data_IF_992650588126
#
_entry.id   IF_992650588126
#
_cell.length_a   1.000
_cell.length_b   1.000
_cell.length_c   1.000
_cell.angle_alpha   90.00
_cell.angle_beta   90.00
_cell.angle_gamma   90.00
#
_symmetry.space_group_name_H-M   'P 1'
#
loop_
_entity.id
_entity.type
_entity.pdbx_description
1 polymer ?
#
# COMPACT_ATOMS: atom_id res chain seq x y z
N UNK A 1 8.39 -9.12 -32.27
CA UNK A 1 7.28 -9.84 -31.43
C UNK A 1 7.36 -9.15 -30.03
N UNK A 2 6.37 -7.91 -30.07
CA UNK A 2 5.87 -6.97 -28.58
C UNK A 2 4.42 -6.58 -29.12
N UNK A 3 3.58 -7.64 -29.77
CA UNK A 3 2.07 -7.30 -29.86
C UNK A 3 1.47 -8.48 -28.89
N UNK A 4 2.27 -9.85 -29.00
CA UNK A 4 1.49 -10.50 -28.05
C UNK A 4 1.47 -10.31 -26.40
N UNK A 5 1.80 -9.56 -25.88
CA UNK A 5 1.86 -8.80 -24.51
C UNK A 5 0.70 -8.05 -23.76
N UNK A 6 0.05 -7.42 -24.49
CA UNK A 6 -0.48 -6.29 -24.31
C UNK A 6 -1.38 -6.88 -24.58
N UNK A 7 -2.09 -7.30 -25.89
CA UNK A 7 -3.58 -7.75 -25.90
C UNK A 7 -3.73 -8.97 -24.70
N UNK A 8 -2.83 -10.10 -24.71
CA UNK A 8 -2.91 -10.55 -23.13
C UNK A 8 -3.56 -10.24 -22.12
N UNK A 9 -3.06 -9.02 -21.53
CA UNK A 9 -3.30 -8.59 -20.44
C UNK A 9 -4.80 -7.52 -20.54
N UNK A 10 -4.54 -7.12 -21.49
CA UNK A 10 -6.49 -6.54 -21.70
C UNK A 10 -7.50 -7.46 -21.56
N UNK A 11 -7.10 -8.47 -22.48
CA UNK A 11 -7.87 -9.59 -21.58
C UNK A 11 -8.44 -10.05 -20.79
N UNK A 12 -6.88 -10.38 -19.69
CA UNK A 12 -6.79 -10.75 -18.66
C UNK A 12 -7.17 -9.26 -17.39
N UNK A 13 -7.38 -8.12 -17.75
CA UNK A 13 -8.08 -6.81 -17.13
C UNK A 13 -9.84 -7.10 -17.53
N UNK A 14 -10.10 -7.15 -18.70
CA UNK A 14 -11.55 -7.28 -18.92
C UNK A 14 -12.19 -8.26 -18.50
N UNK A 15 -11.41 -9.67 -18.68
CA UNK A 15 -12.30 -11.04 -17.43
C UNK A 15 -11.97 -10.52 -15.93
N UNK A 16 -11.45 -9.97 -15.14
CA UNK A 16 -11.14 -9.33 -13.90
C UNK A 16 -12.28 -8.36 -13.79
N UNK A 17 -12.31 -7.52 -14.67
CA UNK A 17 -13.80 -6.53 -14.45
C UNK A 17 -15.15 -7.01 -15.06
N UNK A 18 -14.99 -8.18 -15.42
CA UNK A 18 -16.23 -9.10 -15.40
C UNK A 18 -16.66 -9.53 -13.89
N UNK A 19 -15.13 -10.42 -13.58
CA UNK A 19 -15.36 -11.27 -12.21
C UNK A 19 -15.85 -9.89 -10.69
N UNK A 20 -15.41 -8.93 -11.20
CA UNK A 20 -15.81 -8.21 -9.94
C UNK A 20 -16.82 -7.47 -10.19
N UNK A 21 -17.66 -7.58 -11.26
CA UNK A 21 -19.47 -6.74 -11.33
C UNK A 21 -19.71 -7.81 -10.73
N UNK A 22 -19.19 -9.19 -11.04
CA UNK A 22 -20.51 -10.25 -10.64
C UNK A 22 -20.34 -10.72 -8.99
N UNK A 23 -19.12 -10.29 -8.70
CA UNK A 23 -18.81 -10.72 -7.09
C UNK A 23 -19.88 -10.16 -5.83
N UNK A 24 -20.28 -10.40 -5.35
CA UNK A 24 -20.73 -9.99 -4.10
C UNK A 24 -19.87 -9.86 -2.57
N UNK A 25 -18.76 -10.50 -2.61
CA UNK A 25 -17.61 -10.55 -1.89
C UNK A 25 -16.28 -9.87 -2.77
N UNK A 26 -15.51 -8.87 -1.91
CA UNK A 26 -14.49 -8.18 -1.78
C UNK A 26 -13.48 -8.69 -1.26
N UNK A 27 -12.48 -9.29 -1.96
CA UNK A 27 -10.71 -9.16 -0.55
C UNK A 27 -10.13 -8.00 -1.42
N UNK A 28 -9.49 -6.98 -0.81
CA UNK A 28 -8.49 -6.54 -1.36
C UNK A 28 -7.10 -6.43 -0.47
N UNK A 29 -5.91 -6.86 -1.11
CA UNK A 29 -4.53 -6.80 -0.48
C UNK A 29 -3.86 -5.95 -0.69
N UNK A 30 -3.43 -4.84 0.00
CA UNK A 30 -2.63 -3.96 -0.24
C UNK A 30 -1.06 -4.12 0.40
N UNK A 31 0.09 -3.76 -0.36
CA UNK A 31 1.54 -3.07 0.36
C UNK A 31 1.59 -2.26 -0.44
N UNK A 32 3.30 -1.91 0.29
CA UNK A 32 3.94 -0.42 -0.45
C UNK A 32 3.80 -0.14 -1.72
N UNK A 33 3.46 -0.79 -2.62
CA UNK A 33 3.46 -0.86 -4.11
C UNK A 33 2.50 0.62 -4.35
N UNK A 34 1.16 0.53 -3.92
CA UNK A 34 0.17 1.49 -3.93
C UNK A 34 0.65 2.76 -3.07
N UNK A 35 1.28 3.00 -2.38
CA UNK A 35 1.81 4.12 -1.96
C UNK A 35 2.62 4.61 -2.88
N UNK A 36 3.21 3.86 -3.58
CA UNK A 36 4.46 4.30 -4.20
C UNK A 36 4.34 5.99 -5.17
N UNK A 37 3.15 5.79 -5.68
CA UNK A 37 2.50 6.66 -6.59
C UNK A 37 2.11 7.96 -5.64
N UNK A 38 2.31 7.70 -4.40
CA UNK A 38 1.91 9.29 -2.93
C UNK A 38 3.69 9.28 -2.81
N UNK A 39 4.13 8.85 -3.43
CA UNK A 39 5.72 9.43 -3.00
C UNK A 39 6.45 9.01 -1.74
N UNK A 40 5.48 7.38 -1.04
CA UNK A 40 5.92 6.99 -0.60
C UNK A 40 7.32 5.63 -0.73
N UNK A 41 8.47 6.10 -0.19
CA UNK A 41 9.58 5.03 -0.77
C UNK A 41 8.95 3.21 -0.21
N UNK A 42 9.07 2.70 -0.97
CA UNK A 42 9.04 1.12 -1.22
C UNK A 42 10.16 0.38 -0.26
N UNK A 43 9.80 -0.81 0.11
CA UNK A 43 10.99 -1.30 1.54
C UNK A 43 11.78 -2.24 0.41
N UNK A 44 11.63 -2.27 -0.98
CA UNK A 44 12.43 -2.42 -2.11
C UNK A 44 12.74 -1.61 -3.21
N UNK A 45 13.52 -2.02 -3.76
CA UNK A 45 14.39 -0.68 -4.37
C UNK A 45 15.24 0.08 -4.01
N UNK A 46 15.65 1.29 -4.87
CA UNK A 46 16.46 2.22 -5.05
C UNK A 46 16.36 3.59 -3.74
N UNK A 47 14.90 3.38 -3.75
CA UNK A 47 14.46 4.64 -2.50
C UNK A 47 14.05 4.43 -1.22
N UNK A 48 14.73 3.13 -0.79
CA UNK A 48 14.54 2.94 0.71
C UNK A 48 15.40 3.24 1.66
N UNK A 49 16.59 3.46 1.00
CA UNK A 49 18.04 3.95 1.53
C UNK A 49 17.64 5.23 2.79
N UNK A 50 17.78 4.86 3.97
CA UNK A 50 18.15 6.55 4.57
C UNK A 50 20.14 6.07 5.64
N UNK A 51 20.43 7.41 5.45
CA UNK A 51 21.72 7.44 5.63
C UNK A 51 23.08 6.03 4.92
N UNK A 52 22.45 5.31 4.01
CA UNK A 52 22.59 4.48 4.22
C UNK A 52 22.22 2.98 4.67
N UNK A 53 21.37 2.84 5.64
CA UNK A 53 21.00 1.93 6.20
C UNK A 53 19.60 1.60 5.43
N UNK A 54 18.94 0.00 5.07
CA UNK A 54 18.10 -0.50 4.69
C UNK A 54 17.16 -0.69 5.83
N UNK A 55 15.20 -0.37 5.41
CA UNK A 55 14.55 0.12 6.30
C UNK A 55 14.51 -1.28 6.96
N UNK A 56 14.85 -2.37 6.53
CA UNK A 56 14.94 -3.80 7.58
C UNK A 56 16.23 -4.29 8.15
N UNK A 57 16.76 -3.20 8.24
CA UNK A 57 18.10 -3.45 9.16
C UNK A 57 17.75 -2.47 10.67
N UNK A 58 16.75 -1.68 10.17
CA UNK A 58 16.37 -0.31 11.06
C UNK A 58 15.09 -1.07 12.13
N UNK A 59 13.92 -1.56 11.10
CA UNK A 59 13.10 -2.06 11.66
C UNK A 59 12.43 -3.30 12.44
N UNK A 60 13.60 -3.92 13.67
CA UNK A 60 13.90 -4.79 14.15
C UNK A 60 14.14 -4.82 15.34
N UNK A 61 13.75 -5.93 16.16
CA UNK A 61 13.43 -5.72 17.70
C UNK A 61 15.20 -5.42 18.45
N UNK A 62 15.97 -6.11 17.83
CA UNK A 62 17.52 -5.97 17.54
C UNK A 62 18.55 -4.47 17.75
N UNK A 63 17.87 -4.10 16.65
CA UNK A 63 18.01 -2.49 16.23
C UNK A 63 17.30 -1.76 17.02
N UNK A 64 16.82 -1.87 17.70
CA UNK A 64 15.82 -0.99 18.31
C UNK A 64 16.22 -1.30 19.84
N UNK A 65 16.75 -2.43 20.31
CA UNK A 65 17.60 -2.37 21.93
C UNK A 65 18.85 -2.09 21.13
N UNK A 66 19.44 -1.98 20.74
CA UNK A 66 21.12 -1.57 20.13
C UNK A 66 21.32 -0.34 20.13
N UNK A 67 20.21 0.36 19.27
CA UNK A 67 20.21 2.13 19.56
C UNK A 67 18.98 1.90 18.88
N UNK A 68 17.87 2.84 20.35
CA UNK A 68 16.87 3.03 20.23
C UNK A 68 16.43 4.79 19.39
N UNK A 69 17.51 5.55 19.54
CA UNK A 69 17.80 6.90 19.25
C UNK A 69 17.94 6.79 17.43
N UNK A 70 18.56 6.20 17.17
CA UNK A 70 18.89 5.63 15.27
C UNK A 70 17.88 5.31 15.19
N UNK A 71 16.53 4.12 15.55
CA UNK A 71 15.52 4.07 15.23
C UNK A 71 14.39 4.84 14.99
N UNK A 72 14.16 5.89 16.09
CA UNK A 72 13.63 6.71 16.52
C UNK A 72 13.72 7.77 15.11
N UNK A 73 15.11 8.17 14.78
CA UNK A 73 15.29 9.24 13.96
C UNK A 73 14.76 8.60 12.62
N UNK A 74 15.42 7.38 12.45
CA UNK A 74 14.73 6.79 11.07
C UNK A 74 12.88 6.97 10.89
N UNK A 75 12.16 6.32 12.27
CA UNK A 75 10.96 6.58 11.82
C UNK A 75 10.22 7.99 11.75
N UNK A 76 10.71 8.83 12.67
CA UNK A 76 10.89 10.63 12.77
C UNK A 76 10.76 10.87 10.88
N UNK A 77 11.57 10.66 10.71
CA UNK A 77 11.98 11.02 8.87
C UNK A 77 11.20 10.26 7.59
N UNK A 78 10.68 8.87 8.18
CA UNK A 78 9.42 8.56 7.46
C UNK A 78 8.38 9.26 7.88
N UNK A 79 7.62 9.42 9.17
CA UNK A 79 6.91 10.07 9.43
C UNK A 79 6.34 11.73 8.92
N UNK A 80 7.93 12.50 8.23
CA UNK A 80 7.59 13.60 7.77
C UNK A 80 7.54 13.83 6.27
N UNK A 81 7.74 12.37 5.50
CA UNK A 81 7.51 11.64 4.09
C UNK A 81 6.19 11.40 4.19
N UNK A 82 5.78 10.70 5.09
CA UNK A 82 4.13 10.23 4.97
C UNK A 82 2.61 11.46 5.36
N UNK A 83 3.82 12.37 6.50
CA UNK A 83 2.84 13.54 6.39
C UNK A 83 2.31 14.27 5.43
N UNK A 84 3.42 14.45 4.09
CA UNK A 84 3.08 14.96 3.11
C UNK A 84 2.50 13.91 1.60
N UNK A 85 2.75 13.04 2.38
CA UNK A 85 2.03 12.27 1.17
C UNK A 85 0.33 12.41 0.85
N UNK A 86 -0.32 12.57 -0.31
CA UNK A 86 -1.53 12.45 -0.08
C UNK A 86 -1.99 10.94 -0.63
N UNK A 87 -3.36 10.73 -0.36
CA UNK A 87 -3.85 9.25 -1.23
C UNK A 87 -3.73 9.36 -3.16
N UNK A 88 -3.43 8.34 -3.58
CA UNK A 88 -3.69 8.51 -4.80
C UNK A 88 -5.09 8.10 -5.74
N UNK A 89 -5.36 7.57 -7.09
CA UNK A 89 -6.37 7.13 -7.62
C UNK A 89 -6.76 5.86 -6.78
N UNK A 90 -5.21 4.73 -7.11
CA UNK A 90 -5.63 3.33 -6.20
C UNK A 90 -6.42 3.30 -5.16
N UNK A 91 -6.09 4.25 -4.05
CA UNK A 91 -6.30 4.79 -2.63
C UNK A 91 -8.33 4.95 -2.97
N UNK A 92 -8.72 5.89 -3.81
CA UNK A 92 -9.48 6.67 -3.75
C UNK A 92 -10.34 5.50 -4.01
N UNK A 93 -10.50 4.22 -5.46
CA UNK A 93 -10.83 3.25 -5.98
C UNK A 93 -11.29 2.34 -5.27
N UNK A 94 -10.44 1.74 -4.21
CA UNK A 94 -10.41 0.98 -3.00
C UNK A 94 -11.77 1.52 -2.11
N UNK A 95 -11.49 2.77 -1.63
CA UNK A 95 -12.68 3.47 -0.43
C UNK A 95 -13.92 3.78 -1.54
N UNK A 96 -13.79 4.04 -2.60
CA UNK A 96 -15.16 3.61 -3.35
C UNK A 96 -15.89 2.53 -3.39
N UNK A 97 -14.85 1.26 -3.41
CA UNK A 97 -15.46 -0.56 -3.47
C UNK A 97 -15.79 -0.53 -1.90
N UNK A 98 -15.59 -0.17 -1.25
CA UNK A 98 -16.00 -0.02 -0.06
C UNK A 98 -17.48 0.15 0.33
N UNK A 99 -17.94 0.52 -0.46
CA UNK A 99 -19.27 1.33 -0.36
C UNK A 99 -20.46 0.39 -1.31
N UNK A 100 -19.89 -0.18 -2.62
CA UNK A 100 -20.34 -1.14 -3.51
C UNK A 100 -20.26 -2.45 -3.40
N UNK A 101 -19.47 -3.02 -2.66
CA UNK A 101 -19.83 -4.56 -2.05
C UNK A 101 -20.30 -5.11 -1.08
N UNK A 102 -21.25 -5.72 -0.99
CA UNK A 102 -22.07 -6.35 0.19
C UNK A 102 -20.97 -6.55 0.79
N UNK A 103 -20.29 -7.79 0.24
CA UNK A 103 -19.07 -7.89 1.22
C UNK A 103 -17.52 -7.37 1.27
N UNK A 104 -17.32 -6.78 1.88
CA UNK A 104 -16.22 -5.66 1.59
C UNK A 104 -14.86 -6.26 3.29
N UNK A 105 -13.62 -6.22 2.44
CA UNK A 105 -12.46 -6.53 3.17
C UNK A 105 -11.25 -5.42 2.95
N UNK A 106 -10.81 -4.87 3.43
CA UNK A 106 -9.43 -4.12 3.16
C UNK A 106 -8.20 -4.58 3.75
N UNK A 107 -7.58 -5.24 3.28
CA UNK A 107 -6.34 -5.70 4.29
C UNK A 107 -4.93 -5.05 3.86
N UNK A 108 -4.02 -4.33 4.77
CA UNK A 108 -2.89 -3.63 4.36
C UNK A 108 -1.84 -4.47 5.18
N UNK A 109 -1.11 -3.93 4.69
CA UNK A 109 0.77 -3.90 5.43
C UNK A 109 1.07 -2.68 5.51
N UNK A 110 0.61 -1.57 4.96
CA UNK A 110 0.93 -0.70 5.22
C UNK A 110 0.77 0.53 6.24
N UNK A 111 1.63 1.04 6.63
CA UNK A 111 1.72 1.27 8.31
C UNK A 111 1.90 3.28 8.02
N UNK A 112 0.74 3.60 6.86
CA UNK A 112 1.38 5.15 6.25
C UNK A 112 -0.25 6.12 6.54
N UNK A 113 -1.24 5.35 6.35
CA UNK A 113 -2.62 5.67 6.68
C UNK A 113 -2.75 6.06 5.18
N UNK A 114 -2.59 6.46 4.09
CA UNK A 114 -3.60 6.28 3.25
C UNK A 114 -4.96 5.74 2.57
N UNK A 115 -4.83 4.70 3.11
CA UNK A 115 -6.36 4.08 2.86
C UNK A 115 -7.28 5.06 3.69
N UNK A 116 -6.92 5.24 5.08
CA UNK A 116 -8.17 5.84 6.06
C UNK A 116 -8.21 7.17 5.47
N UNK A 117 -7.04 7.39 5.18
CA UNK A 117 -6.91 9.34 4.49
C UNK A 117 -8.06 9.28 3.45
N UNK A 118 -7.94 8.32 2.70
CA UNK A 118 -9.02 8.10 1.13
C UNK A 118 -10.10 7.94 1.36
N UNK A 119 -10.44 7.74 2.41
CA UNK A 119 -11.97 7.20 3.29
C UNK A 119 -12.42 6.04 3.19
N UNK A 120 -11.61 5.16 3.60
CA UNK A 120 -11.36 3.57 3.62
C UNK A 120 -11.75 3.59 5.36
N UNK A 121 -12.71 2.79 5.60
CA UNK A 121 -13.17 1.89 7.07
C UNK A 121 -12.04 1.78 7.17
N UNK A 122 -11.51 1.54 8.77
CA UNK A 122 -10.07 0.61 9.60
C UNK A 122 -9.78 -0.66 8.82
N UNK A 123 -8.95 -0.28 8.09
CA UNK A 123 -8.29 -1.59 7.82
C UNK A 123 -7.39 -2.63 8.55
N UNK A 124 -8.37 -3.96 8.48
CA UNK A 124 -8.66 -4.98 9.68
C UNK A 124 -9.15 -4.95 10.55
N UNK A 125 -10.19 -3.74 10.64
CA UNK A 125 -11.19 -3.38 11.33
C UNK A 125 -12.23 -4.62 11.63
N UNK A 126 -12.63 -5.46 12.06
CA UNK A 126 -14.04 -6.33 12.09
C UNK A 126 -14.97 -5.22 11.96
N UNK A 127 -16.16 -5.85 11.39
CA UNK A 127 -17.57 -5.47 11.50
C UNK A 127 -18.06 -5.90 12.79
#
# INVERSE_FOLDING_TARGET
MVGATVAGAIEDLAASARRLRESQALVVITGAGVSAESGVPTFRGVGGLWQGFRPEQLATPAAFAENPKRVWQWYLWRRGIVAQATPNRGHEVVAAWEGRFPDFTLATQNVDGLHQRAGSRDPLGRR
#
